data_IF_213365688334
#
_entry.id   IF_213365688334
#
_cell.length_a   1.000
_cell.length_b   1.000
_cell.length_c   1.000
_cell.angle_alpha   90.00
_cell.angle_beta   90.00
_cell.angle_gamma   90.00
#
_symmetry.space_group_name_H-M   'P 1'
#
loop_
_entity.id
_entity.type
_entity.pdbx_description
1 polymer ?
#
# COMPACT_ATOMS: atom_id res chain seq x y z
N UNK A 1 -35.20 -18.23 -5.48
CA UNK A 1 -33.93 -17.51 -6.31
C UNK A 1 -33.77 -16.25 -6.81
N UNK A 2 -32.84 -16.40 -5.60
CA UNK A 2 -32.20 -14.84 -6.32
C UNK A 2 -30.68 -15.07 -6.04
N UNK A 3 -29.84 -15.23 -6.90
CA UNK A 3 -28.17 -15.34 -7.31
C UNK A 3 -27.86 -14.34 -7.06
N UNK A 4 -26.23 -13.86 -7.00
CA UNK A 4 -25.54 -12.58 -6.60
C UNK A 4 -26.00 -11.47 -6.18
N UNK A 5 -24.86 -11.24 -5.21
CA UNK A 5 -23.37 -11.15 -5.79
C UNK A 5 -22.52 -11.72 -4.83
N UNK A 6 -21.75 -12.43 -5.35
CA UNK A 6 -20.41 -12.85 -4.61
C UNK A 6 -19.09 -11.92 -4.67
N UNK A 7 -19.03 -10.47 -4.34
CA UNK A 7 -18.02 -9.87 -4.35
C UNK A 7 -16.83 -10.78 -3.81
N UNK A 8 -16.05 -11.60 -5.01
CA UNK A 8 -15.19 -12.29 -4.61
C UNK A 8 -13.97 -11.23 -5.14
N UNK A 9 -13.59 -10.68 -3.88
CA UNK A 9 -12.48 -9.65 -3.13
C UNK A 9 -11.62 -10.55 -3.36
N UNK A 10 -10.73 -10.92 -4.39
CA UNK A 10 -9.38 -11.78 -4.37
C UNK A 10 -8.56 -11.06 -3.83
N UNK A 11 -8.60 -11.52 -2.43
CA UNK A 11 -7.43 -10.50 -2.13
C UNK A 11 -6.22 -11.28 -2.33
N UNK A 12 -5.06 -10.62 -3.55
CA UNK A 12 -3.97 -10.93 -3.84
C UNK A 12 -3.30 -11.30 -2.68
N UNK A 13 -3.19 -13.05 -2.81
CA UNK A 13 -2.50 -13.51 -1.34
C UNK A 13 -0.42 -13.17 -2.05
N UNK A 14 -0.56 -12.35 -1.94
CA UNK A 14 0.76 -11.44 -2.32
C UNK A 14 1.40 -11.59 -0.78
N UNK A 15 1.95 -12.58 0.14
CA UNK A 15 3.10 -12.35 1.23
C UNK A 15 4.59 -11.84 0.95
N UNK A 16 4.65 -10.37 0.06
CA UNK A 16 6.06 -10.56 0.13
C UNK A 16 7.05 -10.66 0.99
N UNK A 17 6.61 -10.67 2.37
CA UNK A 17 7.63 -10.79 3.81
C UNK A 17 7.71 -12.07 4.01
N UNK A 18 6.48 -13.37 3.17
CA UNK A 18 6.95 -14.42 3.57
C UNK A 18 8.02 -15.04 2.25
N UNK A 19 7.98 -14.24 1.35
CA UNK A 19 8.50 -14.86 0.37
C UNK A 19 10.29 -14.56 0.76
N UNK A 20 10.24 -13.26 0.86
CA UNK A 20 11.68 -13.14 1.42
C UNK A 20 12.01 -13.59 2.99
N UNK A 21 11.40 -14.15 3.68
CA UNK A 21 11.65 -15.16 5.11
C UNK A 21 12.01 -16.54 4.17
N UNK A 22 11.45 -16.86 3.05
CA UNK A 22 11.66 -18.35 2.64
C UNK A 22 12.97 -18.19 1.59
N UNK A 23 13.81 -16.95 1.01
CA UNK A 23 14.66 -16.57 0.66
C UNK A 23 15.61 -16.85 1.33
N UNK A 24 15.54 -15.93 2.45
CA UNK A 24 16.36 -16.01 3.67
C UNK A 24 16.91 -17.35 4.56
N UNK A 25 15.84 -18.11 4.53
CA UNK A 25 15.86 -19.73 4.70
C UNK A 25 17.03 -20.38 3.71
N UNK A 26 16.71 -20.64 2.48
CA UNK A 26 16.72 -21.14 1.86
C UNK A 26 18.87 -20.45 1.28
N UNK A 27 18.66 -19.53 1.61
CA UNK A 27 20.23 -18.80 1.46
C UNK A 27 21.10 -19.65 2.79
N UNK A 28 20.67 -19.74 4.11
CA UNK A 28 20.86 -20.65 5.26
C UNK A 28 21.69 -21.52 4.74
N UNK A 29 20.55 -22.36 4.53
CA UNK A 29 20.61 -23.62 4.08
C UNK A 29 21.52 -24.05 2.94
N UNK A 30 21.71 -23.05 1.61
CA UNK A 30 22.29 -23.08 0.82
C UNK A 30 24.31 -22.57 1.06
N UNK A 31 24.07 -22.30 2.34
CA UNK A 31 25.70 -22.16 2.75
C UNK A 31 26.49 -23.29 2.63
N UNK A 32 25.83 -24.14 2.52
CA UNK A 32 27.13 -25.92 2.32
C UNK A 32 27.23 -26.53 1.05
N UNK A 33 26.48 -25.37 -0.07
CA UNK A 33 26.77 -25.57 -1.90
C UNK A 33 27.16 -23.66 -2.34
N UNK A 34 28.20 -24.12 -2.21
CA UNK A 34 28.35 -22.41 -2.65
C UNK A 34 27.97 -21.90 -4.38
N UNK A 35 27.85 -23.14 -5.06
CA UNK A 35 27.23 -22.70 -6.49
C UNK A 35 25.58 -22.18 -6.21
N UNK A 36 25.14 -22.22 -4.99
CA UNK A 36 23.31 -21.93 -5.37
C UNK A 36 23.43 -19.89 -4.52
N UNK A 37 24.47 -19.98 -3.96
CA UNK A 37 24.93 -18.49 -3.30
C UNK A 37 24.64 -17.38 -3.74
N UNK A 38 25.25 -17.21 -5.37
CA UNK A 38 25.07 -16.09 -6.05
C UNK A 38 23.46 -15.95 -6.18
N UNK A 39 22.89 -16.87 -7.23
CA UNK A 39 21.74 -16.37 -7.81
C UNK A 39 20.67 -16.17 -6.82
N UNK A 40 20.81 -16.58 -5.31
CA UNK A 40 19.19 -16.59 -4.25
C UNK A 40 20.05 -15.36 -3.54
N UNK A 41 21.07 -14.88 -3.22
CA UNK A 41 21.22 -13.46 -2.81
C UNK A 41 20.74 -12.49 -4.31
N UNK A 42 20.77 -12.37 -5.42
CA UNK A 42 20.38 -11.98 -6.85
C UNK A 42 18.67 -11.74 -6.09
N UNK A 43 18.30 -12.88 -6.35
CA UNK A 43 16.58 -13.18 -5.59
C UNK A 43 16.31 -12.23 -4.39
N UNK A 44 17.06 -12.39 -3.39
CA UNK A 44 17.02 -11.36 -2.37
C UNK A 44 17.18 -10.31 -2.36
N UNK A 45 17.43 -9.48 -2.92
CA UNK A 45 18.12 -8.08 -3.21
C UNK A 45 16.78 -7.81 -4.60
N UNK A 46 16.91 -8.25 -5.42
CA UNK A 46 15.52 -7.87 -5.97
C UNK A 46 13.99 -7.75 -5.20
N UNK A 47 14.07 -9.02 -4.21
CA UNK A 47 12.45 -9.02 -3.49
C UNK A 47 12.97 -7.79 -2.27
N UNK A 48 14.05 -7.55 -1.92
CA UNK A 48 14.05 -6.18 -0.91
C UNK A 48 13.62 -5.12 -2.09
N UNK A 49 13.98 -4.65 -3.47
CA UNK A 49 13.93 -3.25 -3.83
C UNK A 49 12.37 -3.48 -4.10
N UNK A 50 11.64 -4.61 -4.52
CA UNK A 50 10.35 -4.64 -4.80
C UNK A 50 9.33 -4.36 -3.59
N UNK A 51 10.04 -4.93 -2.26
CA UNK A 51 9.46 -4.67 -1.06
C UNK A 51 9.11 -2.60 -1.11
N UNK A 52 10.80 -2.20 -0.95
CA UNK A 52 11.16 -0.86 -0.63
C UNK A 52 10.19 0.06 -1.36
N UNK A 53 10.00 -0.19 -3.05
CA UNK A 53 9.02 0.56 -3.86
C UNK A 53 8.15 0.57 -3.45
N UNK A 54 7.22 -1.10 -3.09
CA UNK A 54 5.90 -0.60 -2.71
C UNK A 54 5.51 -0.18 -1.42
N UNK A 55 6.30 -0.09 -0.08
CA UNK A 55 6.09 0.29 1.00
C UNK A 55 6.60 1.89 0.39
N UNK A 56 7.53 2.38 -0.04
CA UNK A 56 7.28 4.00 -0.55
C UNK A 56 6.23 4.30 -1.42
N UNK A 57 5.60 3.46 -2.27
CA UNK A 57 4.19 3.78 -2.90
C UNK A 57 3.28 4.16 -1.89
N UNK A 58 2.91 2.99 -0.87
CA UNK A 58 2.14 3.10 -0.20
C UNK A 58 2.39 4.29 1.00
N UNK A 59 3.12 4.99 1.14
CA UNK A 59 3.57 5.69 2.36
C UNK A 59 3.51 7.11 1.63
N UNK A 60 3.48 7.15 0.14
CA UNK A 60 3.39 8.83 -0.34
C UNK A 60 1.91 8.77 -0.70
N UNK A 61 1.01 7.77 -0.90
CA UNK A 61 -0.60 7.52 -1.31
C UNK A 61 -0.83 7.93 0.36
N UNK A 62 -0.63 7.08 1.55
CA UNK A 62 -1.33 7.58 3.16
C UNK A 62 -0.50 8.82 3.30
N UNK A 63 0.54 9.43 3.03
CA UNK A 63 1.05 10.78 3.31
C UNK A 63 0.27 12.12 2.48
N UNK A 64 -0.07 11.91 0.92
CA UNK A 64 -1.09 12.73 0.41
C UNK A 64 -2.00 12.94 0.90
N UNK A 65 -2.94 11.43 1.18
CA UNK A 65 -4.31 11.72 1.58
C UNK A 65 -4.05 12.35 3.57
N UNK A 66 -3.43 12.25 3.94
CA UNK A 66 -3.44 12.87 5.12
C UNK A 66 -3.60 14.92 4.75
N UNK A 67 -2.09 14.79 3.94
CA UNK A 67 -2.43 16.22 3.28
C UNK A 67 -3.35 17.00 3.16
N UNK A 68 -4.39 16.23 2.70
CA UNK A 68 -5.54 16.72 1.80
C UNK A 68 -6.61 16.89 2.77
N UNK A 69 -6.60 15.66 3.60
CA UNK A 69 -7.37 16.05 4.74
C UNK A 69 -7.10 16.93 6.04
N UNK A 70 -5.80 17.18 6.12
CA UNK A 70 -5.42 18.73 6.73
C UNK A 70 -5.88 20.09 6.11
N UNK A 71 -5.56 19.75 4.75
CA UNK A 71 -6.00 21.00 4.25
C UNK A 71 -7.59 21.32 3.93
N UNK A 72 -8.29 20.36 4.15
CA UNK A 72 -9.38 20.67 3.95
C UNK A 72 -9.96 20.86 5.98
N UNK A 73 -9.76 20.33 6.78
CA UNK A 73 -9.52 20.72 7.75
C UNK A 73 -9.43 22.06 8.15
N UNK A 74 -8.04 22.14 7.53
CA UNK A 74 -7.92 23.80 7.77
C UNK A 74 -9.06 24.96 7.15
N UNK A 75 -9.43 24.73 5.98
CA UNK A 75 -10.46 25.38 5.76
C UNK A 75 -12.09 25.37 6.27
N UNK A 76 -12.18 24.44 6.79
CA UNK A 76 -13.57 24.18 7.54
C UNK A 76 -13.11 25.02 9.08
N UNK A 77 -12.10 25.17 9.36
CA UNK A 77 -11.69 25.75 10.58
C UNK A 77 -11.28 27.19 10.36
N UNK A 78 -11.73 27.71 9.28
CA UNK A 78 -11.51 29.26 8.93
C UNK A 78 -12.94 29.84 8.81
N UNK A 79 -13.63 30.14 10.70
CA UNK A 79 -14.57 30.84 10.74
C UNK A 79 -15.07 32.24 10.06
N UNK A 80 -14.38 32.91 10.04
CA UNK A 80 -13.77 34.13 9.67
C UNK A 80 -13.88 33.96 7.72
N UNK A 81 -14.23 33.18 7.08
CA UNK A 81 -14.22 33.36 5.40
C UNK A 81 -15.46 32.58 5.15
N UNK A 82 -15.95 32.98 3.90
CA UNK A 82 -17.40 32.09 3.44
C UNK A 82 -16.61 30.31 2.76
N UNK A 83 -17.03 29.70 2.89
CA UNK A 83 -16.35 27.77 2.32
C UNK A 83 -16.17 28.34 1.12
N UNK A 84 -14.74 28.09 1.02
CA UNK A 84 -14.40 27.75 -0.53
C UNK A 84 -14.83 26.51 -1.64
N UNK A 85 -15.90 26.11 -0.78
CA UNK A 85 -16.29 24.37 -1.75
C UNK A 85 -17.83 23.98 -0.74
N UNK A 86 -18.87 23.72 -2.04
CA UNK A 86 -19.60 23.71 -1.41
C UNK A 86 -19.98 21.81 -1.01
N UNK A 87 -20.72 21.02 0.00
CA UNK A 87 -21.25 20.10 0.18
C UNK A 87 -20.55 18.95 -0.49
N UNK A 88 -21.06 18.87 -1.72
CA UNK A 88 -20.65 18.43 -3.26
C UNK A 88 -19.51 18.33 -3.54
N UNK A 89 -18.93 19.31 -3.68
CA UNK A 89 -16.96 19.03 -3.88
C UNK A 89 -16.26 18.89 -2.65
N UNK A 90 -17.55 19.30 -1.26
CA UNK A 90 -16.58 18.55 -0.48
C UNK A 90 -16.20 16.55 0.07
N UNK A 91 -17.50 16.44 -0.61
CA UNK A 91 -17.74 14.48 -0.50
C UNK A 91 -17.12 13.90 -1.84
N UNK A 92 -16.96 14.69 -3.00
CA UNK A 92 -16.04 14.71 -3.95
C UNK A 92 -14.23 14.23 -3.64
N UNK A 93 -13.94 15.44 -2.91
CA UNK A 93 -12.68 15.51 -2.29
C UNK A 93 -12.23 14.82 -1.55
N UNK A 94 -13.22 14.22 -0.64
CA UNK A 94 -13.44 13.17 0.06
C UNK A 94 -13.29 11.58 -0.43
N UNK A 95 -14.12 11.68 -1.17
CA UNK A 95 -13.55 10.20 -1.85
C UNK A 95 -12.42 9.95 -2.65
N UNK A 96 -11.92 11.14 -2.96
CA UNK A 96 -10.12 11.23 -3.51
C UNK A 96 -9.47 10.83 -2.56
N UNK A 97 -9.54 11.24 -1.03
CA UNK A 97 -8.69 10.64 -0.16
C UNK A 97 -8.91 9.64 -0.06
N UNK A 98 -10.28 9.14 0.58
CA UNK A 98 -10.34 7.61 0.66
C UNK A 98 -9.93 6.41 -0.66
N UNK A 99 -10.17 6.83 -1.64
CA UNK A 99 -9.21 6.17 -2.99
C UNK A 99 -7.66 5.90 -2.58
N UNK A 100 -7.06 6.73 -1.77
CA UNK A 100 -5.39 6.81 -2.32
C UNK A 100 -5.43 6.41 -0.57
N UNK A 101 -5.89 6.73 0.41
CA UNK A 101 -5.76 5.85 1.41
C UNK A 101 -6.68 4.04 1.43
N UNK A 102 -7.52 3.62 0.72
CA UNK A 102 -7.46 2.72 0.45
C UNK A 102 -6.44 1.97 -0.32
N UNK A 103 -5.64 2.61 -1.55
CA UNK A 103 -4.86 2.52 -2.40
C UNK A 103 -3.23 1.69 -1.08
N UNK A 104 -2.50 2.73 -0.74
CA UNK A 104 -2.26 2.58 0.66
C UNK A 104 -1.91 1.69 1.59
N UNK A 105 -3.17 1.54 1.74
CA UNK A 105 -3.15 0.15 2.82
C UNK A 105 -3.60 -0.55 2.21
N UNK A 106 -4.12 -1.38 1.09
CA UNK A 106 -3.93 -2.40 -0.11
C UNK A 106 -2.74 -2.44 -0.43
N UNK A 107 -1.83 -1.88 -1.12
CA UNK A 107 -0.56 -2.14 -0.69
C UNK A 107 0.53 -2.59 0.07
N UNK A 108 0.19 -2.06 1.50
CA UNK A 108 0.86 -2.85 2.50
C UNK A 108 0.48 -3.98 3.01
N UNK A 109 -1.12 -4.32 2.48
CA UNK A 109 -1.70 -5.43 2.85
C UNK A 109 -1.21 -7.04 2.11
N UNK A 110 -0.81 -6.06 0.71
CA UNK A 110 -0.02 -7.14 0.09
C UNK A 110 0.98 -7.78 0.17
N UNK A 111 1.49 -6.59 1.27
CA UNK A 111 3.42 -7.01 1.58
C UNK A 111 3.22 -8.09 2.81
N UNK A 112 2.25 -7.87 3.75
CA UNK A 112 2.35 -8.37 5.08
C UNK A 112 1.23 -10.08 4.94
#
# INVERSE_FOLDING_TARGET
MKRGLRMNTHIPSCSALEQLRRLNQHMQEATQHQSHLSPISQQLAQQCAEIDEVLLQALVDIHAANVSLQAMLTLLQRRDEPLLFSSEEAASLLELVQQRLQRGLSQIDCLL
#
